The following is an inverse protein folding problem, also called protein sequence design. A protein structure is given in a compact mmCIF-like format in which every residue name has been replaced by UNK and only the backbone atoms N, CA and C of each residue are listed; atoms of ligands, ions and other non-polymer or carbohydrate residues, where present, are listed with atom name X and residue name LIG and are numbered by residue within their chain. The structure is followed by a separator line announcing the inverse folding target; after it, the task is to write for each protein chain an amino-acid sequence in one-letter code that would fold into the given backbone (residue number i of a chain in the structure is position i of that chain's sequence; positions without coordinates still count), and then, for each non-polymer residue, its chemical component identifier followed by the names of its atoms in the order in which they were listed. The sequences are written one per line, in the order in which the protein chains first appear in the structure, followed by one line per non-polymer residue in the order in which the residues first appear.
data_IF_246153609974
#
_entry.id   IF_246153609974
#
_cell.length_a   1.000
_cell.length_b   1.000
_cell.length_c   1.000
_cell.angle_alpha   90.00
_cell.angle_beta   90.00
_cell.angle_gamma   90.00
#
_symmetry.space_group_name_H-M   'P 1'
#
loop_
_entity.id
_entity.type
_entity.pdbx_description
1 polymer ?
2 polymer ?
3 non-polymer ?
4 water ?
#
# COMPACT_ATOMS: atom_id res chain seq x y z
N UNK A 34 18.56 -1.73 -16.89
CA UNK A 34 17.30 -2.38 -16.35
C UNK A 34 16.09 -1.68 -17.00
N UNK A 35 15.81 -0.41 -16.67
CA UNK A 35 14.62 0.33 -17.19
C UNK A 35 13.33 -0.04 -16.48
N UNK A 36 13.28 0.10 -15.14
CA UNK A 36 12.06 -0.10 -14.29
C UNK A 36 11.47 1.27 -13.93
N UNK A 37 10.12 1.33 -13.87
CA UNK A 37 9.31 2.53 -13.52
C UNK A 37 8.53 2.33 -12.23
N UNK A 38 8.15 3.41 -11.58
CA UNK A 38 7.22 3.40 -10.42
C UNK A 38 5.82 3.72 -10.94
N UNK A 39 4.94 2.72 -10.88
CA UNK A 39 3.56 2.80 -11.37
C UNK A 39 2.64 3.19 -10.20
N UNK A 40 1.83 4.22 -10.42
CA UNK A 40 0.81 4.66 -9.45
C UNK A 40 -0.54 4.54 -10.13
N UNK A 41 -1.43 3.78 -9.49
CA UNK A 41 -2.77 3.42 -9.99
C UNK A 41 -3.82 3.95 -9.03
N UNK A 42 -4.84 4.62 -9.59
CA UNK A 42 -6.00 5.12 -8.84
C UNK A 42 -5.62 6.18 -7.85
N UNK A 43 -6.34 6.20 -6.73
CA UNK A 43 -6.21 7.17 -5.64
C UNK A 43 -7.43 8.07 -5.59
N UNK A 44 -7.33 9.15 -4.83
CA UNK A 44 -8.51 9.95 -4.44
C UNK A 44 -8.17 11.45 -4.44
N UNK A 45 -8.99 12.23 -5.16
CA UNK A 45 -9.05 13.70 -5.03
C UNK A 45 -10.46 14.09 -5.42
N UNK A 46 -11.26 14.44 -4.41
CA UNK A 46 -12.71 14.76 -4.51
C UNK A 46 -13.52 13.50 -4.80
N UNK A 47 -12.99 12.58 -5.61
CA UNK A 47 -13.62 11.24 -5.83
C UNK A 47 -12.51 10.26 -6.15
N UNK A 48 -12.83 8.97 -6.24
CA UNK A 48 -11.86 7.93 -6.65
C UNK A 48 -11.45 8.19 -8.11
N UNK A 49 -10.16 7.95 -8.44
CA UNK A 49 -9.55 8.22 -9.75
C UNK A 49 -9.30 6.93 -10.53
N UNK A 50 -9.17 7.02 -11.85
CA UNK A 50 -8.83 5.84 -12.69
C UNK A 50 -7.42 6.01 -13.26
N UNK A 51 -6.65 7.01 -12.81
CA UNK A 51 -5.31 7.30 -13.37
C UNK A 51 -4.39 6.08 -13.19
N UNK A 52 -3.64 5.76 -14.24
CA UNK A 52 -2.38 4.97 -14.20
C UNK A 52 -1.26 5.83 -14.80
N UNK A 53 -0.24 6.13 -14.01
CA UNK A 53 0.88 7.00 -14.41
C UNK A 53 2.13 6.32 -13.93
N UNK A 54 3.22 6.48 -14.68
CA UNK A 54 4.49 5.78 -14.40
C UNK A 54 5.58 6.82 -14.32
N UNK A 55 6.36 6.80 -13.23
CA UNK A 55 7.51 7.71 -13.02
C UNK A 55 8.80 6.96 -13.33
N UNK A 56 9.71 7.61 -14.08
CA UNK A 56 11.03 7.05 -14.45
C UNK A 56 12.09 7.76 -13.60
N UNK A 57 12.62 7.11 -12.53
CA UNK A 57 13.68 7.72 -11.73
C UNK A 57 14.92 8.19 -12.53
N UNK A 58 15.25 7.47 -13.61
CA UNK A 58 16.42 7.74 -14.49
C UNK A 58 16.33 9.12 -15.16
N UNK A 59 15.14 9.61 -15.49
CA UNK A 59 15.06 10.86 -16.31
C UNK A 59 14.00 11.83 -15.77
N UNK A 60 13.30 11.48 -14.69
CA UNK A 60 12.30 12.35 -14.05
C UNK A 60 11.01 12.47 -14.85
N UNK A 61 10.78 11.67 -15.89
CA UNK A 61 9.56 11.77 -16.75
C UNK A 61 8.36 11.04 -16.10
N UNK A 62 7.14 11.49 -16.40
CA UNK A 62 5.87 10.78 -16.11
C UNK A 62 5.20 10.37 -17.43
N UNK A 63 4.73 9.11 -17.56
CA UNK A 63 3.87 8.66 -18.68
C UNK A 63 2.45 8.53 -18.14
N UNK A 64 1.44 9.04 -18.85
CA UNK A 64 0.03 8.62 -18.56
C UNK A 64 -0.25 7.36 -19.38
N UNK A 65 -0.73 6.29 -18.75
CA UNK A 65 -1.01 4.99 -19.42
C UNK A 65 -2.52 4.71 -19.34
N UNK A 66 -2.96 3.53 -19.73
CA UNK A 66 -4.40 3.20 -19.80
C UNK A 66 -5.07 3.36 -18.43
N UNK A 67 -6.21 4.07 -18.39
CA UNK A 67 -7.03 4.26 -17.17
C UNK A 67 -7.50 2.88 -16.67
N UNK A 68 -7.57 2.69 -15.35
CA UNK A 68 -8.34 1.58 -14.73
C UNK A 68 -9.74 1.50 -15.37
N UNK A 69 -10.27 0.29 -15.54
CA UNK A 69 -11.67 0.10 -16.02
C UNK A 69 -12.66 0.75 -15.04
N UNK A 70 -12.39 0.70 -13.73
CA UNK A 70 -13.29 1.22 -12.67
C UNK A 70 -12.43 2.11 -11.77
N UNK A 71 -12.87 3.35 -11.43
CA UNK A 71 -12.13 4.19 -10.49
C UNK A 71 -11.93 3.42 -9.17
N UNK A 72 -10.79 3.65 -8.53
CA UNK A 72 -10.45 2.98 -7.27
C UNK A 72 -9.54 3.83 -6.41
N UNK A 73 -9.84 3.85 -5.14
CA UNK A 73 -8.96 4.38 -4.09
C UNK A 73 -8.99 3.40 -2.93
N UNK A 74 -8.01 3.51 -2.04
CA UNK A 74 -7.78 2.59 -0.92
C UNK A 74 -7.38 1.22 -1.42
N UNK A 75 -6.96 1.11 -2.69
CA UNK A 75 -6.46 -0.15 -3.29
C UNK A 75 -4.98 -0.35 -2.93
N UNK A 76 -4.46 -1.53 -3.19
CA UNK A 76 -2.99 -1.77 -3.18
C UNK A 76 -2.60 -2.20 -4.58
N UNK A 77 -1.34 -1.93 -4.90
CA UNK A 77 -0.65 -2.41 -6.11
C UNK A 77 0.41 -3.45 -5.77
N UNK A 78 0.72 -4.32 -6.72
CA UNK A 78 1.86 -5.26 -6.65
C UNK A 78 2.18 -5.76 -8.06
N UNK A 79 3.34 -6.38 -8.17
CA UNK A 79 3.83 -6.97 -9.44
C UNK A 79 4.11 -8.46 -9.22
N UNK A 80 3.68 -9.29 -10.17
CA UNK A 80 4.08 -10.73 -10.28
C UNK A 80 4.41 -11.02 -11.76
N UNK A 81 5.57 -11.64 -12.00
CA UNK A 81 5.97 -12.04 -13.36
C UNK A 81 5.81 -10.90 -14.35
N UNK A 82 6.27 -9.71 -14.00
CA UNK A 82 6.25 -8.51 -14.88
C UNK A 82 4.87 -7.85 -15.05
N UNK A 83 3.82 -8.34 -14.40
CA UNK A 83 2.46 -7.77 -14.54
C UNK A 83 2.10 -7.00 -13.26
N UNK A 84 1.41 -5.88 -13.45
CA UNK A 84 0.96 -4.95 -12.38
C UNK A 84 -0.46 -5.34 -11.99
N UNK A 85 -0.70 -5.54 -10.71
CA UNK A 85 -2.02 -5.94 -10.19
C UNK A 85 -2.55 -4.82 -9.30
N UNK A 86 -3.82 -4.45 -9.51
CA UNK A 86 -4.58 -3.51 -8.68
C UNK A 86 -5.60 -4.34 -7.91
N UNK A 87 -5.56 -4.25 -6.60
CA UNK A 87 -6.31 -5.13 -5.67
C UNK A 87 -7.22 -4.28 -4.78
N UNK A 88 -8.52 -4.63 -4.72
CA UNK A 88 -9.42 -4.05 -3.73
C UNK A 88 -9.57 -2.54 -3.92
N UNK A 89 -9.83 -1.85 -2.81
CA UNK A 89 -10.12 -0.41 -2.74
C UNK A 89 -11.61 -0.17 -2.79
N UNK A 90 -12.04 1.01 -3.18
CA UNK A 90 -13.49 1.24 -3.43
C UNK A 90 -13.63 2.32 -4.51
N UNK A 91 -14.82 2.43 -5.07
CA UNK A 91 -15.16 3.57 -5.94
C UNK A 91 -16.01 4.55 -5.10
N UNK A 92 -15.38 5.58 -4.56
CA UNK A 92 -15.97 6.70 -3.79
C UNK A 92 -16.31 7.80 -4.81
N UNK A 93 -17.54 7.77 -5.34
CA UNK A 93 -18.07 8.65 -6.41
C UNK A 93 -19.19 9.54 -5.86
N UNK A 94 -19.60 10.59 -6.62
CA UNK A 94 -20.67 11.47 -6.17
C UNK A 94 -21.95 10.69 -5.85
N UNK A 95 -22.27 9.67 -6.64
CA UNK A 95 -23.54 8.89 -6.52
C UNK A 95 -23.38 7.62 -5.67
N UNK A 96 -22.16 7.19 -5.29
CA UNK A 96 -21.99 5.89 -4.61
C UNK A 96 -20.66 5.74 -3.88
N UNK A 97 -20.61 4.82 -2.91
CA UNK A 97 -19.38 4.26 -2.31
C UNK A 97 -19.45 2.75 -2.43
N UNK A 98 -18.81 2.17 -3.43
CA UNK A 98 -18.87 0.71 -3.67
C UNK A 98 -17.52 0.11 -3.33
N UNK A 99 -17.46 -0.67 -2.25
CA UNK A 99 -16.24 -1.43 -1.86
C UNK A 99 -15.95 -2.44 -2.96
N UNK A 100 -14.65 -2.69 -3.23
CA UNK A 100 -14.16 -3.47 -4.39
C UNK A 100 -13.62 -4.80 -3.91
N UNK A 101 -14.03 -5.90 -4.55
CA UNK A 101 -13.40 -7.23 -4.42
C UNK A 101 -12.49 -7.50 -5.64
N UNK A 102 -12.28 -6.50 -6.51
CA UNK A 102 -11.69 -6.72 -7.84
C UNK A 102 -10.19 -7.00 -7.72
N UNK A 103 -9.70 -7.88 -8.59
CA UNK A 103 -8.29 -7.95 -8.98
C UNK A 103 -8.20 -7.66 -10.47
N UNK A 104 -7.37 -6.70 -10.86
CA UNK A 104 -7.25 -6.30 -12.28
C UNK A 104 -5.75 -6.26 -12.58
N UNK A 105 -5.39 -6.67 -13.79
CA UNK A 105 -4.00 -6.88 -14.22
C UNK A 105 -3.69 -5.96 -15.40
N UNK A 106 -2.60 -5.18 -15.31
CA UNK A 106 -2.07 -4.27 -16.37
C UNK A 106 -0.78 -4.88 -16.91
N UNK A 107 -0.75 -5.14 -18.22
CA UNK A 107 0.45 -5.66 -18.93
C UNK A 107 1.11 -4.48 -19.61
N UNK A 108 2.31 -4.03 -19.16
CA UNK A 108 3.01 -2.94 -19.81
C UNK A 108 3.29 -3.13 -21.31
N UNK A 109 3.40 -4.39 -21.75
CA UNK A 109 3.65 -4.75 -23.17
C UNK A 109 2.44 -4.33 -24.03
N UNK A 110 1.22 -4.46 -23.53
CA UNK A 110 -0.02 -4.20 -24.29
C UNK A 110 -0.60 -2.83 -23.95
N UNK A 111 -0.16 -2.20 -22.85
CA UNK A 111 -0.87 -1.03 -22.27
C UNK A 111 -2.35 -1.36 -22.03
N UNK A 112 -2.69 -2.57 -21.61
CA UNK A 112 -4.10 -3.00 -21.39
C UNK A 112 -4.28 -3.62 -19.99
N UNK A 113 -5.44 -3.33 -19.39
CA UNK A 113 -5.99 -3.90 -18.13
C UNK A 113 -6.89 -5.09 -18.46
N UNK A 114 -6.76 -6.19 -17.71
CA UNK A 114 -7.60 -7.40 -17.83
C UNK A 114 -8.17 -7.69 -16.47
N UNK A 115 -9.50 -7.92 -16.33
CA UNK A 115 -10.06 -8.46 -15.08
C UNK A 115 -9.43 -9.83 -14.79
N UNK A 116 -9.16 -10.09 -13.52
CA UNK A 116 -8.88 -11.46 -12.99
C UNK A 116 -10.04 -11.89 -12.08
N UNK A 117 -9.96 -13.08 -11.51
CA UNK A 117 -10.85 -13.59 -10.46
C UNK A 117 -10.94 -12.58 -9.32
N UNK A 118 -12.16 -12.32 -8.87
CA UNK A 118 -12.51 -11.45 -7.73
C UNK A 118 -12.22 -12.16 -6.40
N UNK A 119 -11.83 -11.38 -5.40
CA UNK A 119 -11.63 -11.90 -4.02
C UNK A 119 -12.99 -12.37 -3.46
N UNK A 120 -12.95 -13.10 -2.34
CA UNK A 120 -14.11 -13.65 -1.58
C UNK A 120 -15.03 -12.51 -1.08
N UNK A 121 -14.47 -11.31 -0.91
CA UNK A 121 -15.07 -10.22 -0.12
C UNK A 121 -14.52 -8.89 -0.62
N UNK A 122 -15.32 -7.81 -0.66
CA UNK A 122 -14.76 -6.48 -0.88
C UNK A 122 -13.78 -6.15 0.26
N UNK A 123 -12.70 -5.46 -0.08
CA UNK A 123 -11.63 -5.02 0.85
C UNK A 123 -11.17 -3.62 0.44
N UNK A 124 -11.80 -2.59 0.97
CA UNK A 124 -11.29 -1.19 0.95
C UNK A 124 -10.15 -1.03 1.97
N UNK A 125 -9.20 -0.13 1.70
CA UNK A 125 -8.06 0.16 2.60
C UNK A 125 -7.34 -1.15 2.89
N UNK A 126 -7.08 -1.88 1.82
CA UNK A 126 -6.46 -3.23 1.79
C UNK A 126 -4.96 -3.09 1.97
N UNK A 127 -4.34 -4.17 2.41
CA UNK A 127 -2.89 -4.37 2.34
C UNK A 127 -2.57 -5.59 1.50
N UNK A 128 -1.46 -5.55 0.77
CA UNK A 128 -1.06 -6.63 -0.16
C UNK A 128 0.42 -6.91 0.02
N UNK A 129 0.79 -8.18 -0.11
CA UNK A 129 2.20 -8.58 -0.30
C UNK A 129 2.28 -9.80 -1.17
N UNK A 130 3.46 -10.03 -1.77
CA UNK A 130 3.70 -11.16 -2.70
C UNK A 130 4.70 -12.09 -2.05
N UNK A 131 4.35 -13.37 -1.96
CA UNK A 131 5.32 -14.43 -1.58
C UNK A 131 5.38 -15.46 -2.71
N UNK A 132 6.55 -15.64 -3.29
CA UNK A 132 6.81 -16.78 -4.21
C UNK A 132 5.75 -16.76 -5.32
N UNK A 133 5.52 -15.60 -5.93
CA UNK A 133 4.58 -15.42 -7.06
C UNK A 133 3.10 -15.49 -6.69
N UNK A 134 2.75 -15.36 -5.40
CA UNK A 134 1.35 -15.46 -4.90
C UNK A 134 0.98 -14.14 -4.22
N UNK A 135 -0.18 -13.61 -4.54
CA UNK A 135 -0.66 -12.32 -3.96
C UNK A 135 -1.46 -12.62 -2.70
N UNK A 136 -1.05 -12.06 -1.57
CA UNK A 136 -1.83 -12.08 -0.31
C UNK A 136 -2.59 -10.77 -0.14
N UNK A 137 -3.91 -10.87 -0.04
CA UNK A 137 -4.86 -9.78 0.26
C UNK A 137 -5.21 -9.84 1.74
N UNK A 138 -4.99 -8.72 2.43
CA UNK A 138 -5.01 -8.66 3.92
C UNK A 138 -6.01 -7.62 4.39
N UNK A 139 -6.92 -8.05 5.26
CA UNK A 139 -7.81 -7.14 5.98
C UNK A 139 -8.63 -6.22 5.09
N UNK A 140 -8.78 -4.97 5.51
CA UNK A 140 -9.54 -3.91 4.80
C UNK A 140 -11.01 -3.89 5.22
N UNK A 141 -11.78 -2.91 4.75
CA UNK A 141 -13.19 -2.68 5.14
C UNK A 141 -14.19 -3.10 4.07
N UNK A 142 -15.40 -3.45 4.52
CA UNK A 142 -16.61 -3.54 3.66
C UNK A 142 -17.75 -2.87 4.41
N UNK A 143 -18.13 -1.66 4.04
CA UNK A 143 -19.07 -0.89 4.89
C UNK A 143 -18.52 -0.83 6.30
N UNK A 144 -19.29 -1.20 7.34
CA UNK A 144 -18.84 -1.06 8.76
C UNK A 144 -18.09 -2.32 9.21
N UNK A 145 -17.87 -3.29 8.30
CA UNK A 145 -17.13 -4.55 8.59
C UNK A 145 -15.62 -4.28 8.45
N UNK A 146 -14.85 -4.60 9.49
CA UNK A 146 -13.37 -4.57 9.56
C UNK A 146 -12.86 -6.02 9.52
N UNK A 147 -12.18 -6.41 8.44
CA UNK A 147 -11.75 -7.81 8.16
C UNK A 147 -10.52 -8.17 8.98
N UNK A 148 -10.47 -9.41 9.53
CA UNK A 148 -9.21 -10.10 9.90
C UNK A 148 -8.83 -11.08 8.80
N UNK A 149 -9.73 -11.35 7.85
CA UNK A 149 -9.55 -12.42 6.85
C UNK A 149 -8.38 -12.09 5.91
N UNK A 150 -7.80 -13.14 5.35
CA UNK A 150 -6.62 -13.04 4.43
C UNK A 150 -6.82 -14.06 3.33
N UNK A 151 -6.55 -13.70 2.09
CA UNK A 151 -6.70 -14.66 0.98
C UNK A 151 -5.54 -14.51 -0.01
N UNK A 152 -5.27 -15.61 -0.69
CA UNK A 152 -4.05 -15.80 -1.51
C UNK A 152 -4.47 -16.15 -2.93
N UNK A 153 -3.91 -15.39 -3.88
CA UNK A 153 -4.17 -15.52 -5.33
C UNK A 153 -3.02 -16.25 -6.04
N UNK A 154 -3.41 -17.19 -6.89
CA UNK A 154 -2.53 -18.00 -7.74
C UNK A 154 -2.66 -17.51 -9.19
N UNK A 155 -1.72 -16.71 -9.70
CA UNK A 155 -1.84 -16.14 -11.05
C UNK A 155 -2.06 -17.16 -12.18
N UNK A 156 -1.40 -18.31 -12.13
CA UNK A 156 -1.47 -19.27 -13.27
C UNK A 156 -2.84 -19.95 -13.25
N UNK A 157 -3.36 -20.31 -12.07
CA UNK A 157 -4.69 -20.95 -11.93
C UNK A 157 -5.80 -19.89 -11.90
N UNK A 158 -5.48 -18.62 -11.76
CA UNK A 158 -6.45 -17.48 -11.65
C UNK A 158 -7.50 -17.81 -10.59
N UNK A 159 -7.04 -18.18 -9.39
CA UNK A 159 -7.91 -18.55 -8.24
C UNK A 159 -7.45 -17.84 -6.96
N UNK A 160 -8.42 -17.42 -6.16
CA UNK A 160 -8.24 -17.00 -4.74
C UNK A 160 -8.63 -18.14 -3.79
N UNK A 161 -7.94 -18.28 -2.65
CA UNK A 161 -8.36 -19.15 -1.52
C UNK A 161 -8.05 -18.43 -0.22
N UNK A 162 -8.96 -18.51 0.75
CA UNK A 162 -8.70 -17.95 2.09
C UNK A 162 -7.57 -18.73 2.75
N UNK A 163 -6.74 -18.05 3.52
CA UNK A 163 -5.72 -18.68 4.41
C UNK A 163 -6.11 -18.26 5.83
N UNK A 164 -5.27 -18.54 6.82
CA UNK A 164 -5.60 -18.23 8.22
C UNK A 164 -5.84 -16.73 8.34
N UNK A 165 -6.87 -16.32 9.09
CA UNK A 165 -7.07 -14.89 9.35
C UNK A 165 -6.01 -14.37 10.30
N UNK A 166 -5.82 -13.06 10.27
CA UNK A 166 -4.96 -12.35 11.23
C UNK A 166 -5.56 -12.56 12.62
N UNK A 167 -4.74 -12.34 13.63
CA UNK A 167 -5.14 -12.29 15.06
C UNK A 167 -5.97 -11.04 15.33
N UNK A 168 -6.00 -10.07 14.42
CA UNK A 168 -6.55 -8.70 14.62
C UNK A 168 -7.31 -8.28 13.36
N UNK A 169 -8.49 -7.68 13.54
CA UNK A 169 -9.22 -6.96 12.48
C UNK A 169 -8.40 -5.71 12.13
N UNK A 170 -8.05 -5.53 10.87
CA UNK A 170 -7.20 -4.37 10.49
C UNK A 170 -7.67 -3.82 9.15
N UNK A 171 -7.99 -2.53 9.11
CA UNK A 171 -8.14 -1.78 7.85
C UNK A 171 -7.08 -0.68 7.85
N UNK A 172 -6.71 -0.18 6.68
CA UNK A 172 -5.61 0.79 6.55
C UNK A 172 -4.31 0.14 7.00
N UNK A 173 -4.20 -1.16 6.78
CA UNK A 173 -3.06 -2.00 7.26
C UNK A 173 -1.92 -1.87 6.25
N UNK A 174 -0.70 -1.74 6.75
CA UNK A 174 0.52 -1.85 5.94
C UNK A 174 1.02 -3.27 5.86
N UNK A 175 1.42 -3.73 4.68
CA UNK A 175 1.90 -5.11 4.44
C UNK A 175 3.20 -5.07 3.66
N UNK A 176 4.16 -5.91 4.06
CA UNK A 176 5.42 -6.14 3.34
C UNK A 176 5.89 -7.56 3.60
N UNK A 177 6.78 -8.01 2.72
CA UNK A 177 7.33 -9.38 2.67
C UNK A 177 8.86 -9.29 2.72
N UNK A 178 9.44 -10.04 3.66
CA UNK A 178 10.89 -10.15 3.91
C UNK A 178 11.18 -11.62 4.21
N UNK A 179 12.10 -12.21 3.45
CA UNK A 179 12.58 -13.58 3.67
C UNK A 179 11.37 -14.52 3.67
N UNK A 180 10.46 -14.31 2.72
CA UNK A 180 9.27 -15.16 2.51
C UNK A 180 8.43 -15.30 3.80
N UNK A 181 8.38 -14.24 4.61
CA UNK A 181 7.42 -14.05 5.72
C UNK A 181 6.64 -12.76 5.43
N UNK A 182 5.33 -12.74 5.72
CA UNK A 182 4.39 -11.63 5.43
C UNK A 182 4.12 -10.89 6.75
N UNK A 183 4.28 -9.57 6.72
CA UNK A 183 4.04 -8.69 7.89
C UNK A 183 2.84 -7.80 7.61
N UNK A 184 1.94 -7.77 8.58
CA UNK A 184 0.77 -6.86 8.67
C UNK A 184 1.03 -5.86 9.79
N UNK A 185 0.99 -4.57 9.46
CA UNK A 185 1.51 -3.51 10.37
C UNK A 185 0.43 -2.43 10.58
N UNK A 186 0.13 -2.17 11.85
CA UNK A 186 -0.84 -1.17 12.28
C UNK A 186 -2.20 -1.32 11.62
N UNK A 187 -2.82 -0.18 11.33
CA UNK A 187 -4.21 -0.07 10.84
C UNK A 187 -5.19 0.40 11.90
N UNK A 188 -6.46 0.07 11.66
CA UNK A 188 -7.64 0.53 12.41
C UNK A 188 -8.61 -0.66 12.53
N UNK A 189 -9.09 -0.93 13.75
CA UNK A 189 -10.03 -2.04 14.01
C UNK A 189 -11.46 -1.48 14.10
N UNK A 190 -11.62 -0.18 13.89
CA UNK A 190 -12.92 0.52 13.96
C UNK A 190 -13.09 1.21 15.30
N UNK A 191 -12.39 0.75 16.34
CA UNK A 191 -12.36 1.41 17.67
C UNK A 191 -11.06 2.19 17.81
N UNK A 192 -9.92 1.51 17.70
CA UNK A 192 -8.56 2.05 17.94
C UNK A 192 -7.70 1.96 16.67
N UNK A 193 -6.99 3.04 16.35
CA UNK A 193 -5.76 3.03 15.52
C UNK A 193 -4.74 2.13 16.24
N UNK A 194 -3.94 1.35 15.50
CA UNK A 194 -3.13 0.23 16.10
C UNK A 194 -1.63 0.53 15.98
N UNK A 195 -0.85 0.20 17.01
CA UNK A 195 0.63 0.15 16.89
C UNK A 195 1.06 -1.30 16.71
N UNK A 196 0.13 -2.25 16.79
CA UNK A 196 0.49 -3.70 16.81
C UNK A 196 0.88 -4.14 15.40
N UNK A 197 1.58 -5.27 15.31
CA UNK A 197 1.91 -5.88 14.01
C UNK A 197 2.03 -7.39 14.22
N UNK A 198 1.91 -8.17 13.14
CA UNK A 198 1.92 -9.64 13.21
C UNK A 198 2.55 -10.18 11.93
N UNK A 199 2.98 -11.44 11.98
CA UNK A 199 3.77 -12.05 10.91
C UNK A 199 3.12 -13.38 10.58
N UNK A 200 3.04 -13.68 9.28
CA UNK A 200 2.43 -14.93 8.77
C UNK A 200 3.56 -15.84 8.30
N UNK A 201 3.56 -17.06 8.82
CA UNK A 201 4.54 -18.15 8.54
C UNK A 201 3.87 -19.12 7.60
N UNK A 202 4.08 -19.01 6.26
CA UNK A 202 3.27 -19.71 5.28
C UNK A 202 3.29 -21.24 5.45
N UNK A 203 4.43 -21.80 5.84
CA UNK A 203 4.53 -23.28 5.97
C UNK A 203 3.67 -23.75 7.15
N UNK A 204 3.31 -22.87 8.09
CA UNK A 204 2.49 -23.24 9.27
C UNK A 204 1.08 -22.65 9.11
N UNK A 205 0.81 -21.90 8.03
CA UNK A 205 -0.47 -21.15 7.85
C UNK A 205 -0.90 -20.50 9.17
N UNK A 206 -0.02 -19.71 9.78
CA UNK A 206 -0.21 -19.25 11.18
C UNK A 206 0.31 -17.82 11.29
N UNK A 207 -0.42 -16.99 12.03
CA UNK A 207 -0.03 -15.61 12.39
C UNK A 207 0.49 -15.61 13.82
N UNK A 208 1.49 -14.77 14.07
CA UNK A 208 2.02 -14.52 15.43
C UNK A 208 2.26 -13.04 15.58
N UNK A 209 1.96 -12.48 16.75
CA UNK A 209 2.27 -11.07 17.04
C UNK A 209 3.79 -10.89 16.95
N UNK A 210 4.24 -9.74 16.49
CA UNK A 210 5.63 -9.25 16.67
C UNK A 210 5.61 -8.03 17.62
N UNK A 211 6.79 -7.52 17.95
CA UNK A 211 6.95 -6.26 18.71
C UNK A 211 6.08 -5.19 18.07
N UNK A 212 5.26 -4.47 18.87
CA UNK A 212 4.48 -3.35 18.38
C UNK A 212 5.39 -2.19 17.99
N UNK A 213 4.91 -1.35 17.08
CA UNK A 213 5.62 -0.10 16.69
C UNK A 213 5.63 0.85 17.88
N UNK A 214 6.50 1.84 17.85
CA UNK A 214 6.56 2.89 18.90
C UNK A 214 5.33 3.78 18.74
N UNK A 215 4.74 3.80 17.56
CA UNK A 215 3.70 4.79 17.16
C UNK A 215 2.48 4.07 16.60
N UNK A 216 1.29 4.50 17.02
CA UNK A 216 0.00 4.13 16.40
C UNK A 216 -0.02 4.63 14.95
N UNK A 217 -0.27 3.76 13.97
CA UNK A 217 -0.34 4.23 12.57
C UNK A 217 -1.44 3.47 11.83
N UNK A 218 -2.39 4.24 11.30
CA UNK A 218 -3.35 3.76 10.28
C UNK A 218 -2.99 4.41 8.96
N UNK A 219 -3.04 3.63 7.88
CA UNK A 219 -2.81 4.11 6.51
C UNK A 219 -1.37 4.55 6.34
N UNK A 220 -0.44 3.88 7.01
CA UNK A 220 1.02 4.14 6.86
C UNK A 220 1.48 3.49 5.54
N UNK A 221 2.60 3.95 5.00
CA UNK A 221 3.33 3.23 3.95
C UNK A 221 4.24 2.21 4.58
N UNK A 222 4.15 0.95 4.15
CA UNK A 222 4.93 -0.15 4.75
C UNK A 222 5.66 -0.86 3.61
N UNK A 223 6.96 -1.01 3.75
CA UNK A 223 7.77 -1.66 2.68
C UNK A 223 8.95 -2.33 3.36
N UNK A 224 9.78 -3.00 2.57
CA UNK A 224 10.96 -3.69 3.09
C UNK A 224 12.18 -3.11 2.39
N UNK A 225 13.24 -2.86 3.16
CA UNK A 225 14.53 -2.39 2.63
C UNK A 225 15.63 -3.03 3.48
N UNK A 226 16.49 -3.78 2.78
CA UNK A 226 17.56 -4.57 3.41
C UNK A 226 16.89 -5.59 4.33
N UNK A 227 17.19 -5.56 5.63
CA UNK A 227 16.69 -6.62 6.55
C UNK A 227 15.62 -5.99 7.45
N UNK A 228 14.98 -4.89 7.04
CA UNK A 228 14.03 -4.17 7.93
C UNK A 228 12.69 -3.91 7.24
N UNK A 229 11.63 -3.92 8.03
CA UNK A 229 10.27 -3.47 7.60
C UNK A 229 10.12 -2.02 8.07
N UNK A 230 9.84 -1.14 7.14
CA UNK A 230 9.67 0.30 7.39
C UNK A 230 8.19 0.60 7.46
N UNK A 231 7.80 1.48 8.38
CA UNK A 231 6.46 2.06 8.49
C UNK A 231 6.61 3.58 8.48
N UNK A 232 6.19 4.21 7.40
CA UNK A 232 6.36 5.65 7.16
C UNK A 232 5.01 6.32 7.29
N UNK A 233 4.92 7.42 8.05
CA UNK A 233 3.71 8.25 8.11
C UNK A 233 2.51 7.48 8.62
N UNK A 234 1.35 7.78 8.06
CA UNK A 234 0.06 7.31 8.57
C UNK A 234 -0.62 8.34 9.43
N UNK A 235 -1.63 7.90 10.20
CA UNK A 235 -2.54 8.75 11.00
C UNK A 235 -2.67 8.09 12.38
N UNK A 236 -2.45 8.84 13.46
CA UNK A 236 -2.44 8.26 14.83
C UNK A 236 -3.78 8.52 15.53
N UNK A 237 -4.78 9.08 14.85
CA UNK A 237 -6.08 9.46 15.45
C UNK A 237 -6.13 10.93 15.86
N UNK A 238 -5.03 11.66 15.74
CA UNK A 238 -4.90 13.11 16.04
C UNK A 238 -4.26 13.84 14.86
N UNK A 239 -3.10 13.38 14.40
CA UNK A 239 -2.36 14.07 13.33
C UNK A 239 -1.88 13.07 12.26
N UNK A 240 -1.75 13.54 11.02
CA UNK A 240 -0.93 12.87 9.98
C UNK A 240 0.52 12.94 10.47
N UNK A 241 1.27 11.86 10.23
CA UNK A 241 2.61 11.62 10.80
C UNK A 241 3.65 11.85 9.73
N UNK A 242 4.81 12.39 10.10
CA UNK A 242 6.02 12.38 9.23
C UNK A 242 7.07 11.38 9.77
N UNK A 243 6.85 10.76 10.92
CA UNK A 243 7.81 9.79 11.53
C UNK A 243 7.86 8.52 10.68
N UNK A 244 9.01 7.90 10.70
CA UNK A 244 9.33 6.60 10.04
C UNK A 244 10.07 5.74 11.04
N UNK A 245 9.63 4.49 11.20
CA UNK A 245 10.35 3.56 12.09
C UNK A 245 10.55 2.26 11.32
N UNK A 246 11.56 1.51 11.72
CA UNK A 246 11.86 0.26 11.01
C UNK A 246 12.08 -0.86 12.01
N UNK A 247 11.58 -2.03 11.64
CA UNK A 247 11.65 -3.29 12.39
C UNK A 247 12.79 -4.14 11.82
N UNK A 248 13.80 -4.39 12.64
CA UNK A 248 14.91 -5.30 12.31
C UNK A 248 14.44 -6.71 12.62
N UNK A 249 14.31 -7.60 11.61
CA UNK A 249 13.74 -8.96 11.86
C UNK A 249 14.69 -9.76 12.75
N UNK A 250 15.99 -9.52 12.71
CA UNK A 250 16.94 -10.27 13.58
C UNK A 250 16.73 -9.83 15.03
N UNK A 251 16.74 -8.52 15.30
CA UNK A 251 16.73 -7.96 16.68
C UNK A 251 15.33 -7.78 17.25
N UNK A 252 14.27 -7.80 16.43
CA UNK A 252 12.86 -7.67 16.89
C UNK A 252 12.63 -6.32 17.58
N UNK A 253 13.37 -5.28 17.19
CA UNK A 253 13.13 -3.91 17.68
C UNK A 253 12.66 -3.00 16.54
N UNK A 254 11.89 -1.98 16.88
CA UNK A 254 11.58 -0.83 16.00
C UNK A 254 12.44 0.36 16.42
N UNK A 255 13.05 1.01 15.45
CA UNK A 255 13.88 2.22 15.67
C UNK A 255 13.35 3.30 14.74
N UNK A 256 13.23 4.54 15.20
CA UNK A 256 12.91 5.66 14.29
C UNK A 256 14.12 5.92 13.42
N UNK A 257 13.86 6.29 12.16
CA UNK A 257 14.90 6.85 11.25
C UNK A 257 14.53 8.32 10.97
N UNK A 258 15.22 8.98 10.07
CA UNK A 258 14.92 10.40 9.74
C UNK A 258 13.44 10.51 9.32
N UNK A 259 12.71 11.53 9.81
CA UNK A 259 11.33 11.74 9.40
C UNK A 259 11.26 12.24 7.96
N UNK A 260 10.14 11.98 7.30
CA UNK A 260 9.82 12.60 5.98
C UNK A 260 9.69 14.14 6.13
N UNK A 261 9.93 14.86 5.05
CA UNK A 261 9.73 16.33 4.97
C UNK A 261 8.24 16.64 5.17
N UNK A 262 7.31 15.80 4.67
CA UNK A 262 5.85 16.07 4.75
C UNK A 262 5.17 15.04 5.66
N UNK A 263 4.31 15.51 6.57
CA UNK A 263 3.32 14.67 7.27
C UNK A 263 2.40 14.08 6.19
N UNK A 264 2.14 12.76 6.21
CA UNK A 264 1.24 12.16 5.19
C UNK A 264 0.56 10.89 5.70
N UNK A 265 -0.75 10.81 5.48
CA UNK A 265 -1.51 9.54 5.61
C UNK A 265 -2.01 9.12 4.23
N UNK A 266 -2.33 7.85 4.06
CA UNK A 266 -2.87 7.30 2.82
C UNK A 266 -1.85 7.55 1.70
N UNK A 267 -0.56 7.34 2.00
CA UNK A 267 0.54 7.50 1.03
C UNK A 267 0.72 6.18 0.29
N UNK A 268 1.21 6.26 -0.94
CA UNK A 268 1.80 5.13 -1.65
C UNK A 268 3.25 4.96 -1.24
N UNK A 269 3.76 3.72 -1.27
CA UNK A 269 5.19 3.47 -1.00
C UNK A 269 5.71 2.38 -1.92
N UNK A 270 6.99 2.46 -2.30
CA UNK A 270 7.66 1.34 -2.98
C UNK A 270 9.15 1.51 -2.80
N UNK A 271 9.88 0.50 -3.21
CA UNK A 271 11.35 0.50 -3.13
C UNK A 271 11.87 0.39 -4.57
N UNK A 272 12.83 1.23 -4.96
CA UNK A 272 13.53 1.09 -6.27
C UNK A 272 15.02 1.39 -6.09
N UNK A 273 15.87 0.43 -6.48
CA UNK A 273 17.36 0.52 -6.47
C UNK A 273 17.81 1.01 -5.08
N UNK A 274 17.34 0.33 -4.03
CA UNK A 274 17.81 0.46 -2.65
C UNK A 274 17.33 1.76 -2.01
N UNK A 275 16.29 2.38 -2.53
CA UNK A 275 15.76 3.64 -1.93
C UNK A 275 14.24 3.54 -1.81
N UNK A 276 13.67 4.10 -0.75
CA UNK A 276 12.21 4.13 -0.53
C UNK A 276 11.65 5.38 -1.21
N UNK A 277 10.53 5.20 -1.90
CA UNK A 277 9.77 6.33 -2.48
C UNK A 277 8.38 6.31 -1.84
N UNK A 278 7.97 7.49 -1.36
CA UNK A 278 6.60 7.76 -0.88
C UNK A 278 5.94 8.74 -1.84
N UNK A 279 4.70 8.43 -2.22
CA UNK A 279 3.93 9.16 -3.23
C UNK A 279 2.63 9.65 -2.63
N UNK A 280 2.43 10.96 -2.69
CA UNK A 280 1.17 11.62 -2.31
C UNK A 280 0.71 11.36 -0.87
N UNK A 281 -0.61 11.32 -0.68
CA UNK A 281 -1.27 11.21 0.61
C UNK A 281 -1.90 12.51 1.03
N UNK A 282 -2.15 12.65 2.32
CA UNK A 282 -2.90 13.79 2.92
C UNK A 282 -2.17 14.28 4.17
N UNK A 283 -1.92 15.60 4.31
CA UNK A 283 -1.22 16.21 5.48
C UNK A 283 -2.19 17.00 6.38
N UNK A 284 -3.48 16.72 6.36
CA UNK A 284 -4.48 17.46 7.14
C UNK A 284 -4.87 18.79 6.49
N UNK A 285 -4.33 19.14 5.33
CA UNK A 285 -4.62 20.42 4.62
C UNK A 285 -4.66 20.22 3.11
N UNK A 286 -3.70 19.50 2.54
CA UNK A 286 -3.52 19.33 1.06
C UNK A 286 -3.48 17.84 0.70
N UNK A 287 -4.04 17.49 -0.47
CA UNK A 287 -3.77 16.22 -1.18
C UNK A 287 -2.45 16.41 -1.91
N UNK A 288 -1.42 15.75 -1.41
CA UNK A 288 0.00 16.00 -1.79
C UNK A 288 0.27 15.46 -3.19
N UNK A 289 0.97 16.24 -4.00
CA UNK A 289 1.60 15.68 -5.22
C UNK A 289 3.06 15.31 -4.90
N UNK A 290 3.52 15.63 -3.69
CA UNK A 290 4.93 15.40 -3.26
C UNK A 290 5.29 13.92 -3.33
N UNK A 291 6.42 13.60 -3.97
CA UNK A 291 7.12 12.28 -3.94
C UNK A 291 8.51 12.50 -3.31
N UNK A 292 8.80 11.78 -2.23
CA UNK A 292 10.05 11.88 -1.44
C UNK A 292 10.77 10.54 -1.56
N UNK A 293 12.09 10.56 -1.40
CA UNK A 293 12.97 9.41 -1.61
C UNK A 293 13.87 9.28 -0.40
N UNK A 294 13.91 8.11 0.25
CA UNK A 294 14.76 7.89 1.44
C UNK A 294 16.01 7.13 1.02
N UNK A 295 17.16 7.71 1.38
CA UNK A 295 18.47 7.06 1.17
C UNK A 295 18.94 6.49 2.51
N UNK A 296 18.97 5.16 2.66
CA UNK A 296 19.29 4.54 3.94
C UNK A 296 20.78 4.70 4.27
N UNK A 297 21.62 4.95 3.27
CA UNK A 297 23.08 5.16 3.47
C UNK A 297 23.32 6.45 4.22
N UNK A 298 22.59 7.50 3.87
CA UNK A 298 22.71 8.85 4.48
C UNK A 298 21.64 9.05 5.54
N UNK A 299 20.59 8.23 5.60
CA UNK A 299 19.43 8.45 6.53
C UNK A 299 18.86 9.83 6.24
N UNK A 300 18.59 10.13 4.97
CA UNK A 300 17.94 11.40 4.60
C UNK A 300 16.85 11.15 3.57
N UNK A 301 15.89 12.06 3.59
CA UNK A 301 14.79 12.15 2.60
C UNK A 301 15.08 13.35 1.71
N UNK A 302 14.75 13.24 0.42
CA UNK A 302 14.75 14.41 -0.50
C UNK A 302 13.49 14.36 -1.38
N UNK A 303 13.10 15.52 -1.89
CA UNK A 303 11.97 15.68 -2.85
C UNK A 303 12.50 15.29 -4.23
N UNK A 304 11.91 14.34 -4.94
CA UNK A 304 12.56 13.93 -6.22
C UNK A 304 11.70 14.28 -7.45
N UNK A 305 10.42 14.56 -7.26
CA UNK A 305 9.44 14.85 -8.34
C UNK A 305 8.11 15.16 -7.66
N UNK A 306 7.14 15.60 -8.45
CA UNK A 306 5.74 15.76 -8.00
C UNK A 306 4.90 14.93 -8.98
N UNK A 307 3.91 14.23 -8.45
CA UNK A 307 2.83 13.66 -9.28
C UNK A 307 2.17 14.81 -10.05
N UNK A 308 1.48 14.45 -11.11
CA UNK A 308 0.81 15.39 -12.04
C UNK A 308 -0.34 16.09 -11.29
N UNK A 309 -0.87 15.46 -10.26
CA UNK A 309 -1.95 16.06 -9.43
C UNK A 309 -1.97 15.39 -8.05
N UNK A 310 -2.26 16.18 -7.02
CA UNK A 310 -2.35 15.73 -5.63
C UNK A 310 -3.44 14.70 -5.46
N UNK A 311 -3.13 13.60 -4.78
CA UNK A 311 -4.09 12.50 -4.56
C UNK A 311 -3.62 11.66 -3.37
N UNK A 312 -4.55 10.93 -2.76
CA UNK A 312 -4.27 9.98 -1.64
C UNK A 312 -4.77 8.58 -2.00
N UNK A 313 -4.44 7.53 -1.24
CA UNK A 313 -5.04 6.19 -1.41
C UNK A 313 -4.66 5.53 -2.73
N UNK A 314 -3.45 5.76 -3.24
CA UNK A 314 -3.01 5.12 -4.52
C UNK A 314 -2.49 3.70 -4.24
N UNK A 315 -2.45 2.90 -5.29
CA UNK A 315 -1.70 1.63 -5.35
C UNK A 315 -0.40 1.92 -6.07
N UNK A 316 0.72 1.39 -5.59
CA UNK A 316 2.04 1.62 -6.26
C UNK A 316 2.83 0.31 -6.33
N UNK A 317 3.58 0.12 -7.40
CA UNK A 317 4.51 -1.01 -7.54
C UNK A 317 5.52 -0.66 -8.64
N UNK A 318 6.50 -1.54 -8.82
CA UNK A 318 7.65 -1.33 -9.74
C UNK A 318 7.68 -2.48 -10.75
N UNK A 319 7.77 -2.17 -12.04
CA UNK A 319 8.07 -3.19 -13.08
C UNK A 319 8.67 -2.52 -14.33
N UNK A 320 8.82 -3.31 -15.41
CA UNK A 320 9.46 -2.92 -16.70
C UNK A 320 8.63 -1.83 -17.37
N UNK A 321 9.26 -0.93 -18.11
CA UNK A 321 8.53 0.17 -18.81
C UNK A 321 7.68 -0.42 -19.94
N UNK A 322 6.57 0.28 -20.30
CA UNK A 322 5.65 -0.19 -21.33
C UNK A 322 6.46 -0.21 -22.65
N UNK A 323 6.14 -1.16 -23.53
CA UNK A 323 6.75 -1.36 -24.88
C UNK A 323 7.68 -0.19 -25.24
N UNK B 1 -10.03 10.76 22.49
CA UNK B 1 -11.13 9.97 21.80
C UNK B 1 -10.77 9.69 20.32
N UNK B 2 -10.25 10.69 19.56
CA UNK B 2 -9.69 10.59 18.17
C UNK B 2 -10.57 11.42 17.19
N UNK B 3 -10.17 11.53 15.91
CA UNK B 3 -10.86 12.27 14.79
C UNK B 3 -10.61 11.54 13.44
N UNK B 4 -10.61 12.19 12.25
CA UNK B 4 -10.02 11.64 10.96
C UNK B 4 -9.75 12.72 9.88
N UNK B 5 -10.41 13.89 9.95
CA UNK B 5 -10.31 15.07 9.01
C UNK B 5 -11.05 14.76 7.69
N UNK B 6 -10.55 15.28 6.55
CA UNK B 6 -11.06 14.97 5.19
C UNK B 6 -10.95 13.47 4.83
N UNK B 7 -11.67 13.13 3.77
CA UNK B 7 -11.70 11.84 3.03
C UNK B 7 -10.36 11.57 2.35
N UNK B 8 -9.83 10.34 2.39
CA UNK B 8 -8.50 10.02 1.76
C UNK B 8 -8.60 8.77 0.87
N UNK B 9 -9.72 8.07 1.02
CA UNK B 9 -10.00 6.71 0.53
C UNK B 9 -9.30 5.62 1.34
#
# INVERSE_FOLDING_TARGET
MMGHHHHHHENLYFQGHMTLHKPTQAVPCRAPKVGRLIYTAGGYFRQSLSYLEAYNPSNGSWLRLADLQVPRSGLAGCVVGGLLYAVGGRNNSPDGNTDSSALDCYNPMTNQWSPCASMSVPRNRIGVGVIDGHIYAVGGSHGCIHHSSVERYEPERDEWHLVAPMLTRRIGVGVAVLNRLLYAVGGFDGTNRLNSAECYYPERNEWRMITPMNTIRSGAGVCVLHNCIYAAGGYDGQDQLNSVERYDVETETWTFVAPMRHHRSALGITVHQGKIYVLGGYDGHTFLDSVECYDPDSDTWSEVTRMTSGRSGVGVAVTMEPCRKQIDQQNCTCRKQIDQQNCTC
INVRKRNVESGE
#
